data_IF_839213275976
#
_entry.id   IF_839213275976
#
_cell.length_a   1.000
_cell.length_b   1.000
_cell.length_c   1.000
_cell.angle_alpha   90.00
_cell.angle_beta   90.00
_cell.angle_gamma   90.00
#
_symmetry.space_group_name_H-M   'P 1'
#
loop_
_entity.id
_entity.type
_entity.pdbx_description
1 polymer ?
#
# COMPACT_ATOMS: atom_id res chain seq x y z
N UNK A 1 -5.55 19.04 -4.90
CA UNK A 1 -5.22 17.96 -3.82
C UNK A 1 -6.30 17.13 -4.50
N UNK A 2 -5.63 15.73 -4.56
CA UNK A 2 -6.56 14.36 -4.68
C UNK A 2 -7.31 13.98 -3.92
N UNK A 3 -8.42 13.83 -3.36
CA UNK A 3 -9.52 13.39 -2.55
C UNK A 3 -8.84 12.30 -1.80
N UNK A 4 -9.42 11.98 -0.23
CA UNK A 4 -9.29 10.62 0.04
C UNK A 4 -9.07 9.54 -0.68
N UNK A 5 -10.69 9.51 -1.15
CA UNK A 5 -11.38 8.15 -2.29
C UNK A 5 -10.65 8.20 -3.06
N UNK A 6 -9.97 9.13 -4.10
CA UNK A 6 -9.23 9.17 -5.12
C UNK A 6 -7.69 8.30 -4.94
N UNK A 7 -6.83 8.81 -3.35
CA UNK A 7 -5.77 8.27 -2.96
C UNK A 7 -6.37 6.37 -2.74
N UNK A 8 -7.72 6.15 -2.03
CA UNK A 8 -7.49 5.15 -1.80
C UNK A 8 -8.19 3.86 -3.28
N UNK A 9 -8.81 4.52 -3.95
CA UNK A 9 -8.60 4.14 -5.37
C UNK A 9 -7.55 3.56 -6.40
N UNK A 10 -6.29 4.67 -5.99
CA UNK A 10 -5.16 4.48 -6.64
C UNK A 10 -4.27 2.79 -6.39
N UNK A 11 -4.52 2.93 -4.50
CA UNK A 11 -4.52 1.71 -4.25
C UNK A 11 -5.26 0.53 -4.63
N UNK A 12 -6.69 0.49 -4.72
CA UNK A 12 -7.16 -0.05 -5.42
C UNK A 12 -6.98 -1.02 -6.89
N UNK A 13 -6.91 0.35 -7.47
CA UNK A 13 -6.28 0.32 -9.00
C UNK A 13 -4.86 -0.41 -8.66
N UNK A 14 -3.89 -0.13 -8.17
CA UNK A 14 -2.54 -1.21 -8.20
C UNK A 14 -2.84 -2.64 -7.99
N UNK A 15 -3.44 -2.53 -7.24
CA UNK A 15 -3.62 -4.06 -6.60
C UNK A 15 -4.19 -5.39 -7.41
N UNK A 16 -5.84 -4.67 -8.13
CA UNK A 16 -6.53 -5.04 -8.88
C UNK A 16 -5.55 -5.40 -10.21
N UNK A 17 -4.72 -4.66 -11.13
CA UNK A 17 -3.86 -4.89 -11.94
C UNK A 17 -2.23 -5.23 -11.42
N UNK A 18 -1.81 -5.50 -10.88
CA UNK A 18 -0.96 -6.10 -10.63
C UNK A 18 -1.15 -7.39 -10.12
N UNK A 19 -1.78 -8.26 -9.63
CA UNK A 19 -2.89 -9.23 -9.72
C UNK A 19 -3.08 -9.97 -10.82
N UNK A 20 -3.82 -8.76 -11.49
CA UNK A 20 -4.09 -9.70 -13.20
C UNK A 20 -3.06 -9.53 -14.14
N UNK A 21 -1.66 -9.06 -13.92
CA UNK A 21 -0.47 -8.91 -14.86
C UNK A 21 0.28 -10.47 -14.24
N UNK A 22 0.11 -10.74 -12.98
CA UNK A 22 0.97 -11.88 -12.34
C UNK A 22 0.02 -13.52 -12.84
N UNK A 23 -1.58 -13.15 -12.75
CA UNK A 23 -2.21 -14.08 -13.30
C UNK A 23 -2.42 -15.05 -11.93
N UNK A 24 -2.15 -14.69 -11.39
CA UNK A 24 -2.05 -15.34 -9.88
C UNK A 24 -2.28 -14.16 -7.85
N UNK A 25 -2.87 -14.09 -7.63
CA UNK A 25 -3.04 -13.39 -6.28
C UNK A 25 -4.26 -13.20 -5.55
N UNK A 26 -4.18 -12.10 -4.42
CA UNK A 26 -5.81 -12.10 -3.43
C UNK A 26 -6.18 -10.57 -3.76
N UNK A 27 -6.94 -10.14 -4.64
CA UNK A 27 -7.15 -9.02 -4.98
C UNK A 27 -7.99 -8.12 -4.13
N UNK A 28 -8.94 -9.18 -3.44
CA UNK A 28 -10.37 -8.68 -2.68
C UNK A 28 -9.87 -8.32 -0.92
N UNK A 29 -8.64 -8.61 -0.56
CA UNK A 29 -8.53 -7.84 0.46
C UNK A 29 -7.91 -6.49 0.47
N UNK A 30 -6.52 -6.73 -0.40
CA UNK A 30 -6.15 -5.10 -0.74
C UNK A 30 -7.26 -3.86 -1.21
N UNK A 31 -8.05 -4.10 -1.95
CA UNK A 31 -9.04 -3.53 -2.52
C UNK A 31 -10.14 -2.75 -1.14
N UNK A 32 -10.10 -4.21 -0.46
CA UNK A 32 -11.22 -3.92 0.61
C UNK A 32 -11.05 -3.17 2.01
N UNK A 33 -9.46 -3.24 2.20
CA UNK A 33 -8.53 -2.19 3.00
C UNK A 33 -8.06 -1.20 2.50
N UNK A 34 -8.43 -0.89 1.31
CA UNK A 34 -7.72 0.77 0.72
C UNK A 34 -8.43 1.71 1.37
N UNK A 35 -9.32 1.84 2.17
CA UNK A 35 -9.96 3.35 2.55
C UNK A 35 -9.05 3.25 3.97
N UNK A 36 -9.01 2.44 4.74
CA UNK A 36 -8.50 2.13 6.50
C UNK A 36 -6.96 2.34 5.68
N UNK A 37 -6.12 2.46 4.82
CA UNK A 37 -4.42 1.92 4.16
C UNK A 37 -4.51 3.16 3.95
N UNK A 38 -5.08 3.85 3.66
CA UNK A 38 -5.20 5.79 2.90
C UNK A 38 -4.88 6.67 4.33
N UNK A 39 -6.15 6.27 5.09
CA UNK A 39 -6.27 6.96 6.39
C UNK A 39 -5.01 6.62 7.03
N UNK A 40 -4.76 5.25 7.21
CA UNK A 40 -3.23 4.99 8.19
C UNK A 40 -2.20 5.75 7.65
N UNK A 41 -2.23 5.21 6.66
CA UNK A 41 -0.46 5.57 6.17
C UNK A 41 -0.39 7.05 5.78
N UNK A 42 -1.44 7.51 5.20
CA UNK A 42 -1.37 9.03 4.59
C UNK A 42 -1.91 10.26 5.94
N UNK A 43 -2.36 9.33 6.85
CA UNK A 43 -2.41 10.42 8.12
C UNK A 43 -1.83 10.50 9.37
N UNK A 44 -1.50 9.08 9.77
CA UNK A 44 -1.68 8.62 11.47
C UNK A 44 -0.05 7.74 11.05
N UNK A 45 0.11 7.08 10.42
CA UNK A 45 1.49 6.42 10.84
C UNK A 45 2.98 7.12 10.81
N UNK A 46 3.66 7.27 11.30
CA UNK A 46 5.01 7.79 11.40
C UNK A 46 5.81 6.88 10.94
N UNK A 47 6.11 7.58 8.99
CA UNK A 47 7.06 6.48 8.84
C UNK A 47 8.11 7.72 7.78
N UNK A 48 9.41 7.17 7.67
CA UNK A 48 10.38 7.85 6.40
C UNK A 48 10.78 6.83 5.52
N UNK A 49 9.99 6.69 4.20
CA UNK A 49 10.35 6.10 2.99
C UNK A 49 11.77 6.66 2.56
N UNK A 50 12.33 7.72 2.32
CA UNK A 50 13.65 7.82 2.84
C UNK A 50 15.06 7.03 3.75
N UNK A 51 14.25 6.84 4.22
CA UNK A 51 15.04 5.80 6.02
C UNK A 51 14.08 4.72 6.60
N UNK A 52 13.85 3.80 6.01
CA UNK A 52 12.74 2.38 6.28
C UNK A 52 13.65 1.94 7.66
N UNK A 53 14.82 2.43 7.84
CA UNK A 53 15.24 1.32 8.96
C UNK A 53 15.45 2.37 10.28
N UNK A 54 14.73 4.04 10.07
CA UNK A 54 14.82 4.75 11.15
C UNK A 54 14.46 4.00 12.69
N UNK A 55 14.95 4.14 13.58
CA UNK A 55 14.50 3.96 14.60
C UNK A 55 13.31 3.49 15.37
N UNK A 56 12.56 5.04 14.91
CA UNK A 56 11.68 5.42 16.02
C UNK A 56 10.38 5.26 15.28
N UNK A 57 10.14 4.81 13.56
CA UNK A 57 9.07 4.92 13.14
C UNK A 57 8.13 3.88 13.67
N UNK A 58 7.08 3.93 13.65
CA UNK A 58 5.62 3.23 13.78
C UNK A 58 6.06 1.91 12.86
N UNK A 59 5.82 0.88 13.32
CA UNK A 59 5.86 -0.48 12.75
C UNK A 59 4.03 -1.33 12.16
N UNK A 60 4.14 -1.32 10.95
CA UNK A 60 2.95 -1.41 10.34
C UNK A 60 3.13 -3.25 9.81
N UNK A 61 2.19 -4.44 10.27
CA UNK A 61 2.42 -5.51 10.02
C UNK A 61 0.73 -6.11 9.05
N UNK A 62 1.18 -6.67 8.14
CA UNK A 62 -0.08 -7.10 7.42
C UNK A 62 -0.28 -8.62 8.06
N UNK A 63 -0.61 -9.06 8.78
CA UNK A 63 -0.75 -10.47 9.57
C UNK A 63 -1.88 -11.00 8.03
N UNK A 64 -2.34 -10.90 7.40
CA UNK A 64 -3.54 -11.56 6.20
C UNK A 64 -2.28 -11.25 5.35
N UNK A 65 -1.20 -11.91 5.28
CA UNK A 65 -0.57 -11.27 4.34
C UNK A 65 -0.11 -12.11 2.25
N UNK A 66 -1.97 -12.85 2.53
CA UNK A 66 -1.93 -13.21 1.31
C UNK A 66 -2.86 -11.87 0.20
N UNK A 67 -3.27 -11.06 0.79
CA UNK A 67 -3.34 -9.71 0.62
C UNK A 67 -1.87 -8.69 0.19
N UNK A 68 -0.75 -9.00 0.08
CA UNK A 68 0.40 -8.66 -0.29
C UNK A 68 0.59 -7.26 -1.10
N UNK A 69 -0.77 -7.46 -2.33
CA UNK A 69 -0.41 -6.53 -3.11
C UNK A 69 -1.07 -5.23 -2.42
N UNK A 70 -1.51 -4.81 -1.47
CA UNK A 70 -1.63 -3.84 0.05
C UNK A 70 -0.33 -3.17 0.14
N UNK A 71 0.35 -4.22 0.95
CA UNK A 71 1.60 -3.82 0.73
C UNK A 71 2.56 -3.04 -0.39
N UNK A 72 2.80 -3.41 -1.07
CA UNK A 72 3.51 -3.02 -2.03
C UNK A 72 3.15 -2.22 -2.59
N UNK A 73 1.48 -1.78 -3.21
CA UNK A 73 1.19 -0.58 -3.29
C UNK A 73 1.00 0.52 -2.50
N UNK A 74 1.00 0.55 -1.29
CA UNK A 74 1.47 0.99 -0.08
C UNK A 74 2.82 1.94 -0.08
N UNK A 75 4.02 0.92 -0.54
CA UNK A 75 5.40 1.22 -0.39
C UNK A 75 5.62 2.02 -1.35
N UNK A 76 4.91 1.44 -3.05
CA UNK A 76 5.05 2.12 -3.91
C UNK A 76 4.49 3.73 -3.52
N UNK A 77 3.63 4.12 -3.42
CA UNK A 77 2.55 5.00 -3.69
C UNK A 77 3.46 6.18 -2.44
N UNK A 78 4.04 5.73 -1.55
CA UNK A 78 4.72 6.37 -0.19
C UNK A 78 6.36 6.70 -0.73
N UNK A 79 6.52 6.33 -2.00
CA UNK A 79 8.06 6.79 -1.97
C UNK A 79 8.72 5.74 -0.95
N UNK A 80 8.88 4.38 -0.75
CA UNK A 80 10.16 3.29 -0.54
C UNK A 80 10.45 3.02 -2.12
N UNK A 81 11.48 2.43 -1.95
CA UNK A 81 12.01 1.69 -3.02
C UNK A 81 11.85 0.74 -3.79
N UNK A 82 10.36 0.68 -3.98
CA UNK A 82 9.76 -0.34 -4.85
C UNK A 82 9.07 0.65 -5.57
N UNK A 83 9.50 0.12 -7.23
CA UNK A 83 8.75 0.65 -8.47
C UNK A 83 7.99 0.20 -8.63
N UNK A 84 7.49 0.66 -9.75
CA UNK A 84 6.06 -0.47 -10.81
C UNK A 84 6.82 -1.44 -11.66
N UNK A 85 7.80 -1.75 -11.91
CA UNK A 85 8.48 -2.85 -12.12
C UNK A 85 9.11 -3.89 -11.34
N UNK A 86 8.61 -3.71 -10.19
CA UNK A 86 8.92 -5.05 -9.17
C UNK A 86 8.15 -5.20 -8.81
#
# INVERSE_FOLDING_TARGET
MSTSRARANAIRALAMDAVQAAKSGHPGAPMGMADMAEVLWGQFLKHNPGNPNWWNRDRFVLSNGHGSMLIYSLLHLTGYDVSLDD
#
